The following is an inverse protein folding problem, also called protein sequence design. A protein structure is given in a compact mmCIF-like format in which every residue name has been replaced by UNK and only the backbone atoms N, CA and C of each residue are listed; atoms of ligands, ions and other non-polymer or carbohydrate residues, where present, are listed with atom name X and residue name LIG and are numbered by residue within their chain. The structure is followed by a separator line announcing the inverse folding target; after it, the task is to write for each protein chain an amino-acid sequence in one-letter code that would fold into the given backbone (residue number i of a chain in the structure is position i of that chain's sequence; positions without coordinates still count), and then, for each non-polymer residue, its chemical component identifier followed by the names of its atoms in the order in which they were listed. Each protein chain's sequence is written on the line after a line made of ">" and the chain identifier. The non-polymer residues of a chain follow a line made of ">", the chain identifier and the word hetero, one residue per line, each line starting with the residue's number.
data_IF_061721040069
#
_entry.id   IF_061721040069
#
_cell.length_a   1.000
_cell.length_b   1.000
_cell.length_c   1.000
_cell.angle_alpha   90.00
_cell.angle_beta   90.00
_cell.angle_gamma   90.00
#
_symmetry.space_group_name_H-M   'P 1'
#
loop_
_entity.id
_entity.type
_entity.pdbx_description
1 polymer ?
#
# COMPACT_ATOMS: atom_id res chain seq x y z
N UNK A 1 25.02 1.42 -15.25
CA UNK A 1 24.11 1.72 -14.64
C UNK A 1 24.72 3.46 -14.75
N UNK A 2 25.81 4.03 -14.07
CA UNK A 2 26.30 5.53 -13.62
C UNK A 2 26.52 6.32 -15.27
N UNK A 3 26.89 5.56 -16.41
CA UNK A 3 27.20 5.82 -17.54
C UNK A 3 26.14 6.68 -18.03
N UNK A 4 25.04 5.93 -18.07
CA UNK A 4 23.61 5.98 -18.50
C UNK A 4 22.98 7.09 -18.28
N UNK A 5 22.71 7.12 -17.19
CA UNK A 5 22.28 8.84 -16.04
C UNK A 5 23.21 9.45 -16.33
N UNK A 6 24.68 9.57 -16.66
CA UNK A 6 25.08 10.99 -16.92
C UNK A 6 24.60 11.09 -18.55
N UNK A 7 24.81 10.11 -19.49
CA UNK A 7 24.28 10.65 -20.29
C UNK A 7 22.71 10.64 -20.60
N UNK A 8 21.55 10.14 -19.62
CA UNK A 8 20.42 11.10 -20.08
C UNK A 8 20.16 12.52 -19.38
N UNK A 9 21.07 12.57 -18.48
CA UNK A 9 21.24 14.25 -17.53
C UNK A 9 21.63 15.01 -18.39
N UNK A 10 23.26 14.61 -19.13
CA UNK A 10 23.31 15.87 -20.33
C UNK A 10 22.94 15.70 -21.57
N UNK A 11 22.09 14.80 -21.82
CA UNK A 11 21.26 14.88 -23.17
C UNK A 11 19.86 15.75 -22.44
N UNK A 12 19.55 15.74 -21.38
CA UNK A 12 17.91 16.16 -20.78
C UNK A 12 16.99 15.60 -20.66
N UNK A 13 17.14 13.84 -21.08
CA UNK A 13 16.45 13.31 -21.37
C UNK A 13 14.99 13.27 -20.79
N UNK A 14 13.75 12.96 -20.79
CA UNK A 14 12.23 13.27 -20.28
C UNK A 14 11.50 12.20 -20.12
N UNK A 15 12.00 10.87 -21.15
CA UNK A 15 11.17 9.59 -20.95
C UNK A 15 12.24 8.51 -21.47
N UNK A 16 11.87 7.41 -20.38
CA UNK A 16 12.88 6.07 -20.82
C UNK A 16 13.11 5.49 -22.47
N UNK A 17 12.54 6.24 -23.46
CA UNK A 17 12.49 5.71 -24.82
C UNK A 17 13.73 6.54 -25.07
N UNK A 18 14.20 7.84 -25.21
CA UNK A 18 14.87 9.12 -25.02
C UNK A 18 16.66 8.55 -24.59
N UNK A 19 16.04 7.49 -23.28
CA UNK A 19 17.37 7.31 -22.39
C UNK A 19 17.70 5.76 -23.39
N UNK A 20 16.64 4.94 -23.44
CA UNK A 20 16.71 3.70 -24.68
C UNK A 20 18.02 3.88 -25.62
N UNK A 21 17.73 5.20 -26.48
CA UNK A 21 18.44 5.87 -27.64
C UNK A 21 19.48 6.25 -27.84
N UNK A 22 19.64 6.64 -26.57
CA UNK A 22 21.04 7.81 -26.47
C UNK A 22 22.34 6.38 -26.71
N UNK A 23 23.19 7.27 -27.32
CA UNK A 23 24.21 6.52 -28.29
C UNK A 23 25.74 6.81 -27.08
N UNK A 24 26.15 5.72 -26.65
CA UNK A 24 27.05 5.16 -25.79
C UNK A 24 28.08 4.30 -26.67
N UNK A 25 29.59 4.91 -26.78
CA UNK A 25 30.47 3.99 -27.20
C UNK A 25 30.10 3.36 -28.74
N UNK A 26 29.13 4.62 -29.68
CA UNK A 26 29.12 4.02 -30.91
C UNK A 26 27.42 2.91 -30.91
N UNK A 27 26.58 2.26 -29.93
CA UNK A 27 25.96 1.88 -29.67
C UNK A 27 24.67 2.65 -28.78
N UNK A 28 23.47 2.19 -29.61
CA UNK A 28 22.29 2.47 -28.04
C UNK A 28 22.34 1.83 -27.19
N UNK A 29 21.76 2.60 -26.27
CA UNK A 29 21.51 2.19 -24.45
C UNK A 29 21.08 1.01 -24.85
N UNK A 30 19.77 0.42 -25.29
CA UNK A 30 19.30 -0.55 -25.71
C UNK A 30 19.73 -1.94 -26.26
N UNK A 31 20.74 -1.39 -27.36
CA UNK A 31 21.67 -2.51 -27.78
C UNK A 31 22.93 -2.83 -27.05
N UNK A 32 23.29 -1.82 -26.38
CA UNK A 32 24.64 -2.40 -24.96
C UNK A 32 23.84 -3.06 -23.50
N UNK A 33 22.78 -2.73 -23.59
CA UNK A 33 21.73 -3.94 -22.62
C UNK A 33 21.54 -5.16 -23.23
N UNK A 34 21.32 -5.18 -24.24
CA UNK A 34 21.29 -6.35 -24.69
C UNK A 34 22.10 -7.25 -25.26
N UNK A 35 23.47 -6.87 -25.22
CA UNK A 35 25.27 -7.56 -25.63
C UNK A 35 25.06 -7.86 -24.15
N UNK A 36 25.17 -6.84 -23.47
CA UNK A 36 25.32 -7.27 -21.81
C UNK A 36 24.54 -8.34 -21.02
N UNK A 37 23.30 -8.47 -21.24
CA UNK A 37 22.64 -9.85 -20.63
C UNK A 37 23.02 -11.04 -21.87
N UNK A 38 23.52 -11.07 -22.95
CA UNK A 38 23.73 -11.96 -23.89
C UNK A 38 25.54 -12.71 -23.02
N UNK A 39 26.22 -11.29 -22.83
CA UNK A 39 27.75 -12.05 -21.97
C UNK A 39 27.85 -11.98 -20.68
N UNK A 40 26.52 -12.28 -20.05
CA UNK A 40 26.04 -12.73 -18.59
C UNK A 40 25.62 -13.65 -18.27
N UNK A 41 24.72 -13.66 -19.76
CA UNK A 41 23.93 -14.93 -19.37
C UNK A 41 22.46 -14.78 -18.91
N UNK A 42 22.17 -13.21 -18.30
CA UNK A 42 21.53 -13.16 -17.16
C UNK A 42 20.54 -11.49 -18.37
N UNK A 43 19.23 -11.79 -17.97
CA UNK A 43 17.94 -11.18 -18.38
C UNK A 43 18.28 -9.88 -17.69
N UNK A 44 18.88 -8.55 -18.50
CA UNK A 44 19.11 -7.53 -18.18
C UNK A 44 18.34 -5.97 -19.04
N UNK A 45 17.14 -5.35 -17.93
CA UNK A 45 16.57 -4.33 -18.61
C UNK A 45 16.51 -3.00 -17.88
N UNK A 46 16.16 -1.82 -18.57
CA UNK A 46 16.55 -0.67 -18.45
C UNK A 46 14.72 -0.45 -18.39
N UNK A 47 13.97 -1.20 -17.00
CA UNK A 47 12.36 -0.61 -16.94
C UNK A 47 11.75 0.45 -16.46
N UNK A 48 12.83 1.80 -16.39
CA UNK A 48 12.50 2.89 -15.58
C UNK A 48 13.19 4.05 -15.48
N UNK A 49 12.95 5.25 -16.00
CA UNK A 49 13.32 6.57 -15.79
C UNK A 49 12.90 7.56 -15.42
N UNK A 50 12.82 8.33 -14.32
CA UNK A 50 12.31 9.01 -13.35
C UNK A 50 13.12 10.37 -13.67
N UNK A 51 12.17 11.48 -13.54
CA UNK A 51 12.79 12.49 -12.77
C UNK A 51 12.43 13.32 -11.54
N UNK A 52 12.88 13.79 -10.42
CA UNK A 52 12.00 14.69 -9.83
C UNK A 52 12.78 16.26 -9.91
N UNK A 53 11.61 17.33 -9.53
CA UNK A 53 12.40 18.52 -9.69
C UNK A 53 11.44 19.56 -8.64
N UNK A 54 12.17 20.18 -7.92
CA UNK A 54 11.99 21.01 -6.44
C UNK A 54 12.98 22.03 -6.33
N UNK A 55 12.79 23.10 -5.72
CA UNK A 55 13.90 24.11 -4.99
C UNK A 55 14.96 23.36 -4.75
N UNK A 56 14.81 22.13 -3.46
CA UNK A 56 15.57 21.06 -3.02
C UNK A 56 16.00 19.72 -3.12
N UNK A 57 16.47 18.66 -3.30
CA UNK A 57 16.56 17.44 -3.67
C UNK A 57 17.26 16.60 -2.66
N UNK A 58 16.57 15.68 -2.07
CA UNK A 58 17.32 14.83 -1.03
C UNK A 58 17.72 13.19 -1.77
N UNK A 59 18.53 12.69 -1.88
CA UNK A 59 18.66 11.37 -1.95
C UNK A 59 19.19 10.71 -0.95
N UNK A 60 18.66 9.20 -0.99
CA UNK A 60 19.03 8.06 -0.16
C UNK A 60 19.53 6.49 -0.65
N UNK A 61 20.67 6.57 -0.41
CA UNK A 61 21.03 4.81 -0.89
C UNK A 61 21.13 4.55 0.03
N UNK A 62 20.03 3.11 -0.21
CA UNK A 62 20.29 2.19 0.94
C UNK A 62 21.65 1.06 1.55
N UNK A 63 22.26 1.49 2.54
CA UNK A 63 23.28 0.63 2.68
C UNK A 63 24.54 0.78 1.58
N UNK A 64 24.17 2.22 0.41
CA UNK A 64 25.25 1.78 -0.56
C UNK A 64 25.70 1.28 -1.71
N UNK A 65 24.58 0.50 -1.69
CA UNK A 65 24.69 -0.65 -2.30
C UNK A 65 23.83 -0.80 -3.55
N UNK A 66 23.30 0.35 -4.33
CA UNK A 66 22.44 1.18 -5.19
C UNK A 66 21.45 0.17 -5.67
N UNK A 67 20.85 -0.94 -4.41
CA UNK A 67 19.89 -1.70 -4.91
C UNK A 67 18.31 -1.26 -4.47
N UNK A 68 18.46 -0.19 -3.38
CA UNK A 68 17.34 0.20 -3.23
C UNK A 68 17.67 2.01 -2.86
N UNK A 69 17.61 2.71 -3.91
CA UNK A 69 17.57 4.74 -3.63
C UNK A 69 16.24 5.16 -3.77
N UNK A 70 16.45 6.29 -3.28
CA UNK A 70 15.09 7.09 -3.24
C UNK A 70 15.94 8.20 -3.50
N UNK A 71 14.75 9.08 -4.44
CA UNK A 71 14.86 10.79 -4.72
C UNK A 71 13.56 11.54 -3.57
N UNK A 72 13.66 12.33 -3.51
CA UNK A 72 12.72 13.40 -3.17
C UNK A 72 12.70 14.89 -3.37
N UNK A 73 12.16 15.29 -3.67
CA UNK A 73 11.97 17.34 -4.20
C UNK A 73 10.90 17.59 -3.53
N UNK A 74 11.55 18.83 -2.95
CA UNK A 74 11.10 19.63 -2.06
C UNK A 74 10.54 21.49 -2.70
N UNK A 75 9.40 21.87 -2.09
CA UNK A 75 8.94 22.71 -2.77
C UNK A 75 9.87 24.04 -2.21
N UNK A 76 10.74 23.96 -1.21
CA UNK A 76 11.70 25.00 -0.98
C UNK A 76 13.40 24.52 -0.57
N UNK A 77 13.96 25.64 -0.21
CA UNK A 77 15.49 25.03 0.34
C UNK A 77 15.57 24.66 1.74
N UNK A 78 15.98 23.19 1.22
CA UNK A 78 16.57 22.75 2.67
C UNK A 78 17.81 22.77 3.30
N UNK A 79 17.93 24.10 4.30
CA UNK A 79 19.20 24.30 4.91
C UNK A 79 20.28 23.17 5.21
N UNK A 80 19.42 22.53 6.10
CA UNK A 80 19.64 20.84 6.87
C UNK A 80 19.33 19.93 5.86
N UNK A 81 20.54 19.41 5.54
CA UNK A 81 20.29 17.95 4.77
C UNK A 81 20.13 17.09 5.41
N UNK A 82 19.69 16.95 6.80
CA UNK A 82 19.42 16.02 7.72
C UNK A 82 18.15 15.74 7.41
N UNK A 83 17.17 16.75 7.10
CA UNK A 83 15.84 16.89 7.19
C UNK A 83 15.50 15.89 5.67
N UNK A 84 16.27 16.39 4.74
CA UNK A 84 16.09 16.07 3.40
C UNK A 84 16.22 14.49 3.67
N UNK A 85 17.32 13.88 3.86
CA UNK A 85 18.18 12.83 3.81
C UNK A 85 16.69 11.77 4.92
N UNK A 86 16.54 12.09 6.17
CA UNK A 86 15.45 11.53 6.30
C UNK A 86 13.68 11.09 6.21
N UNK A 87 13.73 12.75 5.37
CA UNK A 87 12.25 12.01 4.25
C UNK A 87 12.60 11.05 3.42
N UNK A 88 13.59 10.48 2.86
CA UNK A 88 14.76 10.21 1.85
C UNK A 88 14.35 9.06 2.42
N UNK A 89 15.00 8.36 3.87
CA UNK A 89 14.74 7.18 4.12
C UNK A 89 13.54 6.58 4.71
N UNK A 90 12.42 7.73 4.95
CA UNK A 90 11.07 7.43 5.21
C UNK A 90 10.28 6.74 3.78
N UNK A 91 10.70 7.58 3.13
CA UNK A 91 10.23 6.99 1.49
C UNK A 91 11.09 5.22 1.03
N UNK A 92 12.47 5.40 2.15
CA UNK A 92 12.71 3.79 1.31
C UNK A 92 12.17 2.85 2.44
N UNK A 93 11.67 3.23 3.21
CA UNK A 93 11.25 2.55 4.62
C UNK A 93 9.55 1.94 4.52
N UNK A 94 9.17 3.02 4.44
CA UNK A 94 7.65 2.66 4.21
C UNK A 94 7.06 2.68 3.03
N UNK A 95 7.45 3.14 1.40
CA UNK A 95 7.22 2.90 0.56
C UNK A 95 6.30 3.62 -0.01
N UNK A 96 5.89 4.81 0.10
CA UNK A 96 4.76 5.33 -0.16
C UNK A 96 4.39 5.36 -1.66
N UNK A 97 2.76 5.27 -2.24
CA UNK A 97 2.43 5.51 -3.68
C UNK A 97 2.02 6.81 -3.92
N UNK A 98 1.96 7.20 -3.21
CA UNK A 98 1.95 9.19 -3.52
C UNK A 98 2.33 9.79 -2.51
N UNK A 99 2.59 11.37 -2.50
CA UNK A 99 2.75 12.14 -2.12
C UNK A 99 1.28 12.77 -0.59
N UNK A 100 0.30 12.56 -1.61
CA UNK A 100 -0.45 13.03 -0.28
C UNK A 100 -1.91 11.91 -1.06
N UNK A 101 -3.44 12.04 -0.26
CA UNK A 101 -4.10 11.62 -0.88
C UNK A 101 -4.38 12.20 -2.58
N UNK A 102 -4.37 13.76 -2.91
CA UNK A 102 -4.93 13.83 -4.22
C UNK A 102 -4.06 13.42 -5.06
N UNK A 103 -2.71 13.35 -5.21
CA UNK A 103 -1.91 12.34 -5.80
C UNK A 103 -2.20 11.16 -5.97
N UNK A 104 -3.22 10.62 -5.34
CA UNK A 104 -3.97 9.06 -5.61
C UNK A 104 -4.17 8.84 -6.70
N UNK A 105 -4.31 8.32 -7.63
CA UNK A 105 -5.25 7.76 -9.10
C UNK A 105 -6.35 7.68 -8.14
N UNK A 106 -7.42 8.24 -8.45
CA UNK A 106 -8.73 7.88 -8.88
C UNK A 106 -9.47 6.71 -9.40
N UNK A 107 -9.20 5.81 -9.91
CA UNK A 107 -9.10 4.70 -10.15
C UNK A 107 -8.76 3.49 -8.66
N UNK A 108 -7.77 3.67 -7.89
CA UNK A 108 -6.78 2.90 -7.01
C UNK A 108 -7.99 3.66 -5.64
N UNK A 109 -8.38 4.97 -5.63
CA UNK A 109 -9.39 5.28 -4.35
C UNK A 109 -11.04 4.78 -4.82
N UNK A 110 -11.04 4.90 -6.10
CA UNK A 110 -12.35 4.17 -6.35
C UNK A 110 -12.08 2.88 -5.70
N UNK A 111 -11.32 2.01 -6.09
CA UNK A 111 -11.09 0.31 -5.73
C UNK A 111 -11.06 0.18 -4.29
N UNK A 112 -9.93 0.93 -3.86
CA UNK A 112 -9.92 1.25 -2.25
C UNK A 112 -11.07 1.12 -1.58
N UNK A 113 -12.02 2.24 -1.70
CA UNK A 113 -13.34 2.52 -1.25
C UNK A 113 -14.31 1.14 -1.27
N UNK A 114 -14.29 0.70 -2.71
CA UNK A 114 -15.23 -0.56 -3.14
C UNK A 114 -14.67 -1.80 -2.48
N UNK A 115 -13.58 -1.99 -2.06
CA UNK A 115 -12.95 -3.19 -1.40
C UNK A 115 -13.33 -3.01 0.52
N UNK A 116 -13.17 -1.56 0.63
CA UNK A 116 -13.95 -0.93 2.15
C UNK A 116 -15.11 -1.64 2.34
N UNK A 117 -15.94 -0.97 1.22
CA UNK A 117 -17.59 -1.38 1.41
C UNK A 117 -17.76 -3.08 1.75
N UNK A 118 -17.05 -3.55 0.84
CA UNK A 118 -17.61 -5.16 0.68
C UNK A 118 -17.38 -5.91 1.65
N UNK A 119 -15.79 -5.26 2.17
CA UNK A 119 -15.10 -5.98 3.35
C UNK A 119 -16.27 -5.71 5.04
N UNK A 120 -16.57 -4.42 4.56
CA UNK A 120 -17.96 -3.93 5.85
C UNK A 120 -19.09 -4.77 6.09
N UNK A 121 -20.02 -4.53 4.84
CA UNK A 121 -20.83 -5.13 4.51
C UNK A 121 -20.81 -7.31 5.48
N UNK A 122 -19.61 -8.13 4.80
CA UNK A 122 -18.73 -9.01 5.31
C UNK A 122 -18.83 -9.17 6.68
N UNK A 123 -17.92 -8.40 7.39
CA UNK A 123 -18.38 -7.94 9.00
C UNK A 123 -19.11 -7.55 9.71
N UNK A 124 -20.22 -7.03 9.08
CA UNK A 124 -21.37 -6.73 9.49
C UNK A 124 -22.27 -8.16 10.04
N UNK A 125 -22.10 -8.60 8.90
CA UNK A 125 -23.24 -10.15 8.53
C UNK A 125 -22.45 -10.91 9.32
N UNK A 126 -21.43 -11.34 9.52
CA UNK A 126 -20.62 -11.85 10.47
C UNK A 126 -20.78 -11.88 11.95
N UNK A 127 -20.69 -10.86 12.46
CA UNK A 127 -20.47 -9.81 13.72
C UNK A 127 -22.32 -10.33 14.15
N UNK A 128 -22.99 -10.41 13.41
CA UNK A 128 -24.78 -10.62 13.56
C UNK A 128 -24.73 -12.10 13.97
N UNK A 129 -24.21 -12.95 13.16
CA UNK A 129 -24.17 -14.23 13.00
C UNK A 129 -23.49 -15.09 14.07
N UNK A 130 -22.70 -14.26 14.51
CA UNK A 130 -21.83 -14.25 15.81
C UNK A 130 -22.61 -14.39 17.45
N UNK A 131 -23.24 -13.17 17.35
CA UNK A 131 -24.03 -12.70 17.93
C UNK A 131 -25.34 -13.00 18.39
N UNK A 132 -25.92 -13.94 17.37
CA UNK A 132 -26.52 -14.66 17.63
C UNK A 132 -26.80 -16.57 17.70
N UNK A 133 -25.14 -16.86 17.39
CA UNK A 133 -24.96 -18.12 17.97
C UNK A 133 -24.59 -17.86 19.39
N UNK A 134 -24.15 -17.34 19.98
CA UNK A 134 -23.91 -16.82 21.05
C UNK A 134 -25.14 -16.70 22.26
N UNK A 135 -26.05 -15.86 21.65
CA UNK A 135 -27.44 -15.58 22.44
C UNK A 135 -27.88 -16.88 21.96
N UNK A 136 -28.18 -17.62 20.97
CA UNK A 136 -28.75 -19.66 21.31
C UNK A 136 -27.79 -20.26 22.05
N UNK A 137 -27.10 -19.68 22.82
CA UNK A 137 -25.84 -20.70 23.40
C UNK A 137 -24.97 -21.99 22.87
N UNK A 138 -24.95 -21.79 21.89
CA UNK A 138 -24.44 -22.65 21.38
C UNK A 138 -22.40 -21.64 21.51
N UNK A 139 -21.87 -22.87 21.38
CA UNK A 139 -20.26 -22.74 21.47
C UNK A 139 -19.58 -22.40 20.06
N UNK A 140 -19.31 -21.00 20.47
CA UNK A 140 -18.79 -20.00 19.26
C UNK A 140 -17.49 -20.73 18.09
N UNK A 141 -16.72 -21.67 19.18
CA UNK A 141 -15.85 -22.27 18.61
C UNK A 141 -16.23 -23.64 17.57
N UNK A 142 -16.87 -24.11 18.12
CA UNK A 142 -17.72 -25.26 17.39
C UNK A 142 -18.34 -24.65 15.84
N UNK A 143 -19.15 -23.51 16.22
CA UNK A 143 -20.10 -22.58 14.92
C UNK A 143 -19.46 -22.52 13.99
N UNK A 144 -17.87 -21.66 14.67
CA UNK A 144 -16.77 -20.96 13.76
C UNK A 144 -16.97 -20.98 12.35
N UNK A 145 -16.39 -23.05 11.97
CA UNK A 145 -16.44 -23.10 10.81
C UNK A 145 -16.97 -24.60 10.56
N UNK A 146 -17.34 -25.18 9.37
CA UNK A 146 -17.99 -26.51 8.79
C UNK A 146 -16.96 -27.47 9.27
N UNK A 147 -15.33 -27.19 9.31
CA UNK A 147 -14.73 -28.05 9.96
C UNK A 147 -14.93 -28.54 11.70
N UNK A 148 -15.17 -26.94 12.43
CA UNK A 148 -15.38 -27.36 13.86
C UNK A 148 -16.43 -28.15 14.60
N UNK A 149 -18.09 -27.41 13.61
CA UNK A 149 -18.98 -28.48 13.44
C UNK A 149 -19.06 -30.02 13.24
N UNK A 150 -18.01 -30.48 12.43
CA UNK A 150 -17.22 -32.25 11.79
C UNK A 150 -17.11 -32.54 12.93
N UNK A 151 -16.10 -31.60 13.37
CA UNK A 151 -15.13 -31.88 14.50
C UNK A 151 -15.78 -32.54 15.78
N UNK A 152 -16.53 -31.37 16.05
CA UNK A 152 -17.52 -31.34 17.13
C UNK A 152 -18.68 -32.46 17.22
N UNK A 153 -19.20 -32.72 15.94
CA UNK A 153 -19.85 -34.41 15.97
C UNK A 153 -18.78 -35.44 15.84
N UNK A 154 -17.76 -35.69 15.52
CA UNK A 154 -17.26 -36.57 15.15
C UNK A 154 -16.31 -37.05 16.78
N UNK A 155 -16.24 -36.26 17.83
CA UNK A 155 -15.82 -36.09 19.09
C UNK A 155 -17.04 -35.91 19.82
N UNK A 156 -18.15 -36.07 19.43
CA UNK A 156 -19.50 -36.28 20.42
C UNK A 156 -19.60 -34.95 21.38
N UNK A 157 -19.16 -34.02 20.88
CA UNK A 157 -19.14 -32.27 21.71
C UNK A 157 -20.57 -31.77 21.27
N UNK A 158 -21.03 -32.19 20.06
CA UNK A 158 -22.65 -31.78 19.80
C UNK A 158 -23.26 -33.24 19.04
N UNK A 159 -24.35 -32.86 18.85
CA UNK A 159 -25.46 -33.57 18.28
C UNK A 159 -25.48 -33.28 16.78
N UNK A 160 -25.97 -34.23 15.70
CA UNK A 160 -26.20 -33.79 14.31
C UNK A 160 -27.28 -33.03 14.15
N UNK A 161 -28.24 -32.57 15.03
CA UNK A 161 -29.23 -32.04 15.16
C UNK A 161 -28.76 -30.53 15.57
N UNK A 162 -28.20 -30.12 16.96
CA UNK A 162 -27.31 -29.04 17.25
C UNK A 162 -26.36 -28.40 15.86
N UNK A 163 -25.75 -29.70 15.63
CA UNK A 163 -25.00 -28.99 14.25
C UNK A 163 -25.52 -28.86 12.93
N UNK A 164 -27.21 -29.31 12.68
CA UNK A 164 -27.90 -28.15 11.58
C UNK A 164 -28.68 -27.31 12.59
N UNK A 165 -28.96 -27.37 13.00
CA UNK A 165 -29.70 -26.25 14.07
C UNK A 165 -28.61 -24.76 14.18
N UNK A 166 -26.85 -25.11 14.19
CA UNK A 166 -26.08 -23.94 14.09
C UNK A 166 -26.30 -23.62 12.66
N UNK A 167 -26.46 -24.40 11.85
CA UNK A 167 -25.82 -23.97 10.02
C UNK A 167 -27.10 -23.35 10.07
N UNK A 168 -28.61 -23.80 10.04
CA UNK A 168 -30.18 -22.97 10.14
C UNK A 168 -29.79 -21.43 10.74
N UNK A 169 -29.53 -21.25 11.89
CA UNK A 169 -29.02 -20.27 12.62
C UNK A 169 -27.91 -19.46 11.93
N UNK A 170 -27.57 -19.64 11.79
CA UNK A 170 -25.81 -18.78 10.68
C UNK A 170 -26.89 -18.41 9.06
N UNK A 171 -27.23 -19.36 8.27
CA UNK A 171 -28.02 -19.16 7.18
C UNK A 171 -29.05 -18.04 7.21
N UNK A 172 -30.18 -18.38 7.92
CA UNK A 172 -30.89 -17.62 8.37
C UNK A 172 -30.61 -15.83 8.57
N UNK A 173 -29.42 -15.86 9.46
CA UNK A 173 -28.84 -14.73 10.06
C UNK A 173 -28.27 -13.77 9.55
N UNK A 174 -27.71 -14.78 8.78
CA UNK A 174 -27.06 -14.08 7.63
C UNK A 174 -27.59 -13.23 6.28
N UNK A 175 -28.68 -14.25 6.13
CA UNK A 175 -29.85 -13.40 4.75
C UNK A 175 -30.28 -12.65 5.14
N UNK A 176 -30.95 -12.46 6.77
CA UNK A 176 -31.75 -11.35 7.67
C UNK A 176 -30.84 -10.07 7.26
N UNK A 177 -29.63 -10.45 7.91
CA UNK A 177 -29.12 -9.21 8.46
C UNK A 177 -28.18 -8.45 7.02
N UNK A 178 -27.90 -9.30 6.07
CA UNK A 178 -27.13 -8.88 4.56
C UNK A 178 -29.03 -8.09 3.86
N UNK A 179 -29.99 -8.64 3.64
CA UNK A 179 -31.42 -7.77 3.58
C UNK A 179 -31.41 -6.44 4.41
N UNK A 180 -30.99 -6.14 5.85
CA UNK A 180 -31.57 -4.95 6.18
C UNK A 180 -29.99 -4.30 6.84
N UNK A 181 -29.17 -4.22 5.61
CA UNK A 181 -27.45 -3.36 5.92
C UNK A 181 -27.80 -2.26 6.01
N UNK A 182 -27.47 -1.25 6.51
CA UNK A 182 -27.54 -0.10 6.72
C UNK A 182 -26.70 0.73 5.67
N UNK A 183 -26.72 1.54 4.43
CA UNK A 183 -25.71 1.67 3.74
C UNK A 183 -25.02 3.21 3.82
N UNK A 184 -25.88 4.15 4.99
CA UNK A 184 -25.24 4.82 5.34
C UNK A 184 -24.37 4.75 6.33
N UNK A 185 -24.43 3.86 7.57
CA UNK A 185 -23.35 3.37 8.38
C UNK A 185 -22.20 2.92 7.50
N UNK A 186 -22.29 1.96 6.60
CA UNK A 186 -21.30 1.07 6.02
C UNK A 186 -20.76 2.14 5.14
N UNK A 187 -21.22 3.09 4.27
CA UNK A 187 -20.20 4.00 3.63
C UNK A 187 -19.49 4.92 4.94
N UNK A 188 -20.31 5.38 5.83
CA UNK A 188 -19.49 5.85 6.58
C UNK A 188 -17.85 5.30 7.44
N UNK A 189 -18.02 3.54 7.45
CA UNK A 189 -17.08 2.89 7.92
C UNK A 189 -16.19 2.73 6.74
N UNK A 190 -16.57 2.82 5.60
CA UNK A 190 -15.82 2.25 4.13
C UNK A 190 -14.51 3.78 4.29
N UNK A 191 -15.53 4.78 4.37
CA UNK A 191 -14.57 6.21 3.88
C UNK A 191 -13.79 6.60 5.81
N UNK A 192 -13.86 6.03 6.67
CA UNK A 192 -13.04 5.68 7.83
C UNK A 192 -11.50 4.70 7.01
N UNK A 193 -12.06 4.07 6.79
CA UNK A 193 -10.62 2.99 6.46
C UNK A 193 -10.58 3.40 4.85
N UNK A 194 -10.89 4.31 4.18
CA UNK A 194 -10.14 5.11 2.90
C UNK A 194 -9.26 5.94 3.62
N UNK A 195 -9.65 6.40 4.80
CA UNK A 195 -8.78 7.36 5.18
C UNK A 195 -7.57 7.03 6.17
N UNK A 196 -7.95 5.77 6.61
CA UNK A 196 -6.64 4.85 7.12
C UNK A 196 -5.36 4.59 6.10
N UNK A 197 -6.10 3.80 4.37
CA UNK A 197 -5.49 3.47 3.81
C UNK A 197 -4.93 4.85 3.33
N UNK A 198 -5.00 5.91 3.16
CA UNK A 198 -4.39 7.05 2.92
C UNK A 198 -2.92 7.50 3.71
N UNK A 199 -3.36 7.63 5.36
CA UNK A 199 -2.43 7.49 6.35
C UNK A 199 -1.09 6.30 6.48
N UNK A 200 -1.51 5.16 5.73
CA UNK A 200 -0.58 4.31 5.30
C UNK A 200 0.26 4.54 3.78
N UNK A 201 -0.19 4.68 3.10
CA UNK A 201 0.45 5.16 1.38
C UNK A 201 0.81 6.34 0.70
N UNK A 202 0.10 7.46 1.96
CA UNK A 202 0.55 8.83 1.25
C UNK A 202 1.70 9.13 2.61
N UNK A 203 2.79 9.40 1.83
CA UNK A 203 4.12 10.14 2.22
C UNK A 203 4.06 11.21 3.44
N UNK A 204 3.04 12.56 3.13
CA UNK A 204 3.20 13.25 4.03
C UNK A 204 2.07 13.09 5.42
N UNK A 205 0.95 11.46 4.96
CA UNK A 205 0.40 11.79 5.95
C UNK A 205 0.60 10.30 6.88
N UNK A 206 1.45 9.74 6.53
CA UNK A 206 2.60 8.59 7.18
C UNK A 206 2.92 9.34 8.38
N UNK A 207 3.18 8.21 9.73
CA UNK A 207 3.51 8.41 10.49
C UNK A 207 4.80 8.41 10.52
N UNK A 208 5.97 9.06 11.35
CA UNK A 208 7.24 9.45 10.84
C UNK A 208 7.94 8.40 11.61
N UNK A 209 8.76 7.68 10.91
CA UNK A 209 9.93 6.69 11.69
C UNK A 209 10.36 7.15 12.46
N UNK A 210 10.87 8.82 12.78
CA UNK A 210 11.98 8.66 14.04
C UNK A 210 11.28 9.25 15.25
N UNK A 211 9.81 9.63 14.74
CA UNK A 211 9.31 10.36 16.00
C UNK A 211 7.61 9.95 15.48
N UNK A 212 6.83 8.63 15.85
CA UNK A 212 5.33 8.55 15.56
C UNK A 212 4.35 9.24 16.24
N UNK A 213 5.24 10.38 17.09
CA UNK A 213 3.96 11.13 17.99
C UNK A 213 3.65 12.16 16.00
N UNK A 214 4.39 12.30 15.31
CA UNK A 214 4.27 12.87 14.59
C UNK A 214 3.49 12.55 13.04
N UNK A 215 3.19 13.06 11.99
CA UNK A 215 3.23 12.77 10.44
C UNK A 215 4.59 13.62 10.07
N UNK A 216 4.77 12.90 8.82
CA UNK A 216 5.66 13.69 7.70
C UNK A 216 5.36 15.01 7.58
N UNK A 217 4.64 15.04 7.62
CA UNK A 217 3.97 16.71 7.05
C UNK A 217 4.15 17.45 8.40
N UNK A 218 3.80 16.77 9.41
CA UNK A 218 3.96 17.64 10.60
C UNK A 218 5.11 17.88 10.85
N UNK A 219 6.27 17.20 10.74
CA UNK A 219 7.85 17.10 10.90
C UNK A 219 7.96 18.35 9.90
N UNK A 220 7.77 18.20 8.88
CA UNK A 220 8.28 19.08 8.05
C UNK A 220 7.82 20.42 8.17
N UNK A 221 6.50 20.68 8.74
CA UNK A 221 5.63 21.98 8.99
C UNK A 221 6.30 22.34 10.24
N UNK A 222 7.31 21.59 11.23
CA UNK A 222 8.10 22.08 12.60
C UNK A 222 9.48 22.22 11.79
N UNK A 223 10.30 21.81 10.83
CA UNK A 223 11.02 22.41 10.58
C UNK A 223 10.99 24.03 9.88
N UNK A 224 10.46 23.98 8.59
CA UNK A 224 9.61 24.96 8.10
C UNK A 224 8.53 25.05 7.66
N UNK A 225 7.83 26.19 8.16
CA UNK A 225 5.95 26.33 7.37
C UNK A 225 6.03 26.30 6.32
N UNK A 226 4.90 25.22 5.85
CA UNK A 226 4.43 24.63 4.09
C UNK A 226 5.55 24.65 3.53
N UNK A 227 6.77 23.95 4.53
CA UNK A 227 7.89 22.53 3.55
C UNK A 227 7.04 21.28 3.21
N UNK A 228 7.22 20.92 1.82
CA UNK A 228 6.17 19.64 1.38
C UNK A 228 7.01 19.08 0.27
#
# INVERSE_FOLDING_TARGET
>A
ANEIIDAALAARCTSIEEVKNLTLGGRSVAERITELSGVTGEKMELDGYFTVTGESIAAYNHQNNNVLCTLVAFNKPIEDATVGKNVAMQVASAAPIAVNADAVPQETKDNEFAVAVEKTKVEQVQKAVEAAIKKAGFNAYIAESEEHINEGIMKGRITEEEAQAIRDLKEKTAAEKAASLNEGMIQNIAKGRLNKFFKEVCLVEQEYIWDKALTVEQYLNSVEKGLT
#
